data_IF_434986768169
#
_entry.id   IF_434986768169
#
_cell.length_a   1.000
_cell.length_b   1.000
_cell.length_c   1.000
_cell.angle_alpha   90.00
_cell.angle_beta   90.00
_cell.angle_gamma   90.00
#
_symmetry.space_group_name_H-M   'P 1'
#
loop_
_entity.id
_entity.type
_entity.pdbx_description
1 polymer ?
#
# COMPACT_ATOMS: atom_id res chain seq x y z
N UNK A 1 11.33 2.19 -10.28
CA UNK A 1 11.13 1.82 -8.90
C UNK A 1 10.83 3.52 -8.36
N UNK A 2 10.96 4.32 -8.11
CA UNK A 2 11.05 5.49 -7.50
C UNK A 2 9.43 6.87 -7.85
N UNK A 3 9.43 6.31 -9.06
CA UNK A 3 8.06 7.13 -9.47
C UNK A 3 6.96 6.93 -8.84
N UNK A 4 6.51 5.87 -8.92
CA UNK A 4 5.28 5.66 -7.90
C UNK A 4 5.11 5.86 -7.02
N UNK A 5 6.36 6.14 -5.77
CA UNK A 5 6.13 7.36 -4.66
C UNK A 5 5.58 8.38 -5.14
N UNK A 6 6.35 9.03 -6.24
CA UNK A 6 5.79 10.86 -6.61
C UNK A 6 4.47 10.51 -6.93
N UNK A 7 4.01 9.78 -7.77
CA UNK A 7 2.57 9.64 -8.35
C UNK A 7 1.43 9.49 -6.81
N UNK A 8 1.89 8.66 -6.34
CA UNK A 8 1.23 8.29 -4.38
C UNK A 8 1.12 9.67 -4.08
N UNK A 9 2.36 10.43 -4.30
CA UNK A 9 1.84 11.96 -3.13
C UNK A 9 1.17 13.24 -3.86
N UNK A 10 1.61 12.74 -5.15
CA UNK A 10 0.58 13.63 -6.27
C UNK A 10 -0.63 13.39 -5.33
N UNK A 11 -1.31 12.16 -6.06
CA UNK A 11 -2.73 11.70 -6.02
C UNK A 11 -3.36 12.13 -4.21
N UNK A 12 -1.98 11.55 -3.03
CA UNK A 12 -2.66 12.29 -1.99
C UNK A 12 -2.63 13.65 -1.62
N UNK A 13 -1.83 14.28 -2.42
CA UNK A 13 -1.61 15.84 -2.49
C UNK A 13 -3.17 16.70 -3.16
N UNK A 14 -3.57 15.90 -4.49
CA UNK A 14 -4.71 16.45 -4.83
C UNK A 14 -5.98 16.17 -4.45
N UNK A 15 -5.74 14.94 -3.15
CA UNK A 15 -7.07 14.61 -2.93
C UNK A 15 -7.13 13.79 -1.69
N UNK A 16 -7.33 15.75 -0.37
CA UNK A 16 -6.71 15.91 0.67
C UNK A 16 -7.56 15.13 2.04
N UNK A 17 -8.96 14.52 1.03
CA UNK A 17 -9.91 13.77 1.51
C UNK A 17 -9.82 12.31 2.04
N UNK A 18 -8.54 11.68 1.39
CA UNK A 18 -8.44 10.29 1.18
C UNK A 18 -7.06 10.16 2.11
N UNK A 19 -8.23 9.24 3.28
CA UNK A 19 -7.16 9.11 4.52
C UNK A 19 -6.05 7.79 4.45
N UNK A 20 -5.91 7.22 3.33
CA UNK A 20 -5.08 5.60 3.12
C UNK A 20 -5.15 5.88 1.25
N UNK A 21 -4.18 4.97 0.61
CA UNK A 21 -3.96 4.73 -0.51
C UNK A 21 -2.99 3.67 -0.01
N UNK A 22 -4.05 2.55 -1.08
CA UNK A 22 -3.20 0.98 -1.34
C UNK A 22 -2.75 0.75 -2.43
N UNK A 23 -1.05 1.15 -2.94
CA UNK A 23 -0.42 1.36 -4.14
C UNK A 23 -0.36 0.03 -4.18
N UNK A 24 -0.65 -0.91 -5.52
CA UNK A 24 -0.62 -2.14 -5.71
C UNK A 24 0.31 -2.30 -7.14
N UNK A 25 1.17 -3.11 -7.20
CA UNK A 25 1.54 -3.59 -8.30
C UNK A 25 0.85 -4.25 -9.00
N UNK A 26 1.38 -3.97 -10.67
CA UNK A 26 0.04 -4.24 -11.38
C UNK A 26 0.07 -5.88 -11.55
N UNK A 27 0.81 -6.99 -11.34
CA UNK A 27 1.11 -8.23 -11.22
C UNK A 27 -0.06 -8.90 -10.29
N UNK A 28 -0.05 -8.00 -8.88
CA UNK A 28 -0.59 -8.52 -7.68
C UNK A 28 -2.15 -9.14 -8.05
N UNK A 29 -2.47 -10.42 -7.66
CA UNK A 29 -3.90 -10.31 -7.68
C UNK A 29 -4.31 -10.90 -6.09
N UNK A 30 -5.59 -10.64 -5.68
CA UNK A 30 -6.23 -10.80 -4.34
C UNK A 30 -6.60 -12.60 -4.74
N UNK A 31 -6.21 -13.06 -3.28
CA UNK A 31 -6.27 -14.77 -2.82
C UNK A 31 -7.12 -14.69 -1.98
N UNK A 32 -7.90 -13.89 -0.97
CA UNK A 32 -8.57 -13.63 0.13
C UNK A 32 -9.54 -12.57 0.28
N UNK A 33 -10.82 -12.57 -0.34
CA UNK A 33 -11.78 -11.71 -0.57
C UNK A 33 -12.55 -11.72 0.60
N UNK A 34 -12.28 -12.39 1.46
CA UNK A 34 -13.32 -12.70 2.98
C UNK A 34 -12.60 -11.65 3.65
N UNK A 35 -11.21 -11.14 4.11
CA UNK A 35 -10.87 -10.05 4.88
C UNK A 35 -10.84 -8.97 4.39
N UNK A 36 -11.00 -8.00 5.07
CA UNK A 36 -10.92 -6.24 4.97
C UNK A 36 -9.02 -5.37 4.74
N UNK A 37 -8.87 -4.78 4.37
CA UNK A 37 -7.58 -4.44 4.06
C UNK A 37 -7.23 -3.54 5.30
N UNK A 38 -7.93 -2.69 5.78
CA UNK A 38 -8.54 -2.31 7.15
C UNK A 38 -8.00 -2.77 8.79
N UNK A 39 -8.03 -4.12 8.36
CA UNK A 39 -7.69 -5.22 9.74
C UNK A 39 -6.06 -5.22 9.68
N UNK A 40 -5.41 -4.79 8.49
CA UNK A 40 -3.68 -4.65 8.48
C UNK A 40 -3.08 -3.09 8.60
N UNK A 41 -4.13 -2.06 8.86
CA UNK A 41 -4.02 -1.15 8.87
C UNK A 41 -3.28 -0.82 10.32
N UNK A 42 -2.21 -0.10 10.81
CA UNK A 42 -1.61 0.62 11.39
C UNK A 42 -1.40 2.38 12.04
N UNK A 43 -2.30 2.94 12.32
CA UNK A 43 -2.44 4.43 12.62
C UNK A 43 -1.39 4.90 12.99
N UNK A 44 -0.49 4.20 13.35
CA UNK A 44 0.98 4.77 14.39
C UNK A 44 2.25 5.09 13.18
N UNK A 45 1.38 4.10 11.86
CA UNK A 45 2.98 4.19 10.92
C UNK A 45 1.71 5.49 9.51
N UNK A 46 2.76 5.98 9.14
CA UNK A 46 2.66 6.97 7.67
C UNK A 46 2.91 6.05 6.56
N UNK A 47 3.92 5.11 6.54
CA UNK A 47 3.41 3.67 5.56
C UNK A 47 3.97 2.90 6.13
N UNK A 48 3.08 1.70 5.66
CA UNK A 48 3.05 0.39 5.81
C UNK A 48 3.47 -0.67 4.57
N UNK A 49 4.70 -1.47 5.13
CA UNK A 49 4.95 -2.51 3.85
C UNK A 49 4.66 -3.93 4.79
N UNK A 50 4.54 -5.00 3.96
CA UNK A 50 4.56 -6.36 4.06
C UNK A 50 5.50 -7.00 3.77
N UNK A 51 5.81 -8.18 4.40
CA UNK A 51 6.47 -9.16 4.11
C UNK A 51 5.79 -10.32 2.79
N UNK A 52 6.60 -10.72 1.79
CA UNK A 52 6.31 -11.48 0.48
C UNK A 52 6.78 -12.49 1.48
N UNK A 53 4.95 -13.53 0.32
CA UNK A 53 5.08 -15.34 1.03
C UNK A 53 6.29 -16.07 1.16
N UNK A 54 6.97 -15.73 -0.38
CA UNK A 54 7.47 -16.76 -1.19
C UNK A 54 8.80 -16.87 -0.34
N UNK A 55 9.18 -15.20 -0.42
CA UNK A 55 10.59 -14.88 -0.32
C UNK A 55 11.17 -14.51 0.99
N UNK A 56 10.09 -14.02 2.03
CA UNK A 56 10.51 -13.13 2.97
C UNK A 56 10.78 -12.30 3.03
N UNK A 57 11.24 -11.63 1.72
CA UNK A 57 11.73 -9.94 1.67
C UNK A 57 10.91 -9.06 2.01
N UNK A 58 10.70 -7.98 2.07
CA UNK A 58 9.97 -6.39 2.50
C UNK A 58 9.49 -6.33 1.03
N UNK A 59 8.33 -6.47 0.75
CA UNK A 59 7.24 -5.51 -0.96
C UNK A 59 7.52 -4.20 -0.40
N UNK A 60 8.64 -3.72 -1.13
CA UNK A 60 8.59 -2.25 -1.21
C UNK A 60 7.54 -1.66 -2.46
N UNK A 61 7.14 -2.83 -3.31
CA UNK A 61 6.26 -2.54 -4.60
C UNK A 61 4.83 -2.06 -4.53
N UNK A 62 4.50 -2.57 -3.55
CA UNK A 62 2.79 -2.19 -3.05
C UNK A 62 3.38 -2.33 -1.29
N UNK A 63 2.22 -0.92 -1.11
CA UNK A 63 2.09 -0.89 0.11
C UNK A 63 0.91 0.61 0.45
N UNK A 64 0.27 0.34 1.73
CA UNK A 64 -0.59 1.30 2.11
C UNK A 64 0.32 2.48 2.95
N UNK A 65 0.00 3.87 2.69
CA UNK A 65 0.56 5.35 2.87
C UNK A 65 -0.60 5.93 3.50
N UNK A 66 -0.71 7.27 4.46
CA UNK A 66 -1.79 7.87 4.42
C UNK A 66 -0.65 9.63 4.60
#
# INVERSE_FOLDING_TARGET
>A
MFQRHCVTINVLRDNPELEYILFLDADMGIINPNHLIEEYINPKFDILFYERIFNFEVMAGSYIVK
#
